data_IF_301182181851
#
_entry.id   IF_301182181851
#
_cell.length_a   1.000
_cell.length_b   1.000
_cell.length_c   1.000
_cell.angle_alpha   90.00
_cell.angle_beta   90.00
_cell.angle_gamma   90.00
#
_symmetry.space_group_name_H-M   'P 1'
#
loop_
_entity.id
_entity.type
_entity.pdbx_description
1 polymer ?
#
# COMPACT_ATOMS: atom_id res chain seq x y z
N UNK A 1 13.09 3.96 -1.40
CA UNK A 1 11.80 4.56 -1.21
C UNK A 1 10.97 3.44 0.16
N UNK A 2 10.45 4.26 0.92
CA UNK A 2 9.83 3.18 1.97
C UNK A 2 8.72 2.36 1.26
N UNK A 3 8.77 1.17 1.48
CA UNK A 3 7.90 0.03 1.04
C UNK A 3 6.74 -0.34 1.29
N UNK A 4 5.61 -0.53 0.43
CA UNK A 4 4.14 -0.85 1.04
C UNK A 4 3.64 -1.84 0.73
N UNK A 5 3.24 -2.56 1.70
CA UNK A 5 2.35 -3.77 1.20
C UNK A 5 0.54 -3.48 1.25
N UNK A 6 0.57 -4.50 0.16
CA UNK A 6 -1.16 -3.88 -0.22
C UNK A 6 -1.77 -5.20 0.16
N UNK A 7 -2.62 -5.26 1.25
CA UNK A 7 -3.66 -6.04 1.57
C UNK A 7 -4.99 -5.68 1.46
N UNK A 8 -5.48 -6.11 -0.01
CA UNK A 8 -6.88 -6.18 -0.32
C UNK A 8 -6.80 -6.07 -1.80
N UNK A 9 -8.11 -5.39 -2.78
CA UNK A 9 -8.29 -4.89 -3.91
C UNK A 9 -7.53 -5.54 -4.66
N UNK A 10 -7.55 -4.42 -5.68
CA UNK A 10 -6.39 -5.10 -6.90
C UNK A 10 -5.25 -5.63 -6.53
N UNK A 11 -4.57 -5.13 -5.77
CA UNK A 11 -2.50 -5.13 -5.97
C UNK A 11 -2.86 -6.09 -4.46
N UNK A 12 -3.74 -6.84 -3.92
CA UNK A 12 -3.39 -7.89 -2.83
C UNK A 12 -2.09 -8.86 -3.03
N UNK A 13 -1.04 -8.88 -1.96
CA UNK A 13 -0.37 -9.25 -2.15
C UNK A 13 1.19 -8.60 -2.63
N UNK A 14 0.68 -7.49 -3.22
CA UNK A 14 1.96 -7.12 -3.86
C UNK A 14 2.87 -5.80 -3.23
N UNK A 15 3.77 -5.47 -2.95
CA UNK A 15 4.71 -4.71 -2.27
C UNK A 15 5.39 -3.71 -3.53
N UNK A 16 5.56 -2.43 -2.94
CA UNK A 16 5.87 -1.34 -4.02
C UNK A 16 6.35 -0.52 -3.31
N UNK A 17 7.76 0.21 -3.95
CA UNK A 17 8.18 1.45 -3.48
C UNK A 17 7.46 2.68 -3.63
N UNK A 18 7.26 3.12 -2.47
CA UNK A 18 6.40 4.83 -2.86
C UNK A 18 7.30 5.77 -2.26
N UNK A 19 7.00 6.98 -3.23
CA UNK A 19 8.05 8.43 -2.30
C UNK A 19 6.92 8.30 -0.90
N UNK A 20 8.15 8.78 0.14
CA UNK A 20 7.58 9.12 1.44
C UNK A 20 7.01 10.22 1.57
N UNK A 21 6.88 10.85 0.37
CA UNK A 21 5.84 12.03 0.94
C UNK A 21 4.49 12.29 0.31
N UNK A 22 4.19 10.83 -0.58
CA UNK A 22 2.96 10.58 -0.88
C UNK A 22 2.48 9.66 0.60
N UNK A 23 2.84 9.05 1.34
CA UNK A 23 2.58 7.92 2.70
C UNK A 23 2.42 9.18 3.28
N UNK A 24 2.76 10.68 3.38
CA UNK A 24 2.19 11.60 4.36
C UNK A 24 0.89 11.56 4.09
N UNK A 25 0.15 11.77 3.25
CA UNK A 25 -1.36 11.17 2.38
C UNK A 25 -1.95 9.95 3.30
N UNK A 26 -3.44 10.46 3.62
CA UNK A 26 -4.29 9.17 4.29
C UNK A 26 -4.51 8.07 3.40
N UNK A 27 -4.43 8.41 2.01
CA UNK A 27 -4.78 7.38 1.23
C UNK A 27 -3.63 7.29 -0.16
N UNK A 28 -3.57 5.85 -0.60
CA UNK A 28 -2.81 5.82 -2.10
C UNK A 28 -3.96 5.55 -3.30
N UNK A 29 -3.81 5.94 -4.04
CA UNK A 29 -4.92 5.24 -5.19
C UNK A 29 -3.76 5.67 -6.66
N UNK A 30 -4.06 4.06 -6.91
CA UNK A 30 -3.69 3.15 -8.00
C UNK A 30 -4.49 3.22 -9.14
N UNK A 31 -4.31 3.78 -10.27
CA UNK A 31 -5.34 3.53 -11.78
C UNK A 31 -4.54 2.62 -12.13
N UNK A 32 -5.75 1.36 -12.58
CA UNK A 32 -5.04 0.70 -13.56
C UNK A 32 -5.87 0.45 -14.98
N UNK A 33 -5.91 -0.09 -15.73
CA UNK A 33 -6.80 -0.32 -16.79
C UNK A 33 -8.16 -0.25 -16.93
N UNK A 34 -8.76 -0.89 -15.91
CA UNK A 34 -10.22 -1.09 -15.61
C UNK A 34 -10.58 -1.04 -14.05
N UNK A 35 -10.12 -0.51 -12.94
CA UNK A 35 -9.86 -0.72 -11.60
C UNK A 35 -9.23 0.46 -11.11
N UNK A 36 -9.93 0.96 -9.97
CA UNK A 36 -9.19 1.97 -9.09
C UNK A 36 -8.62 0.88 -7.74
N UNK A 37 -7.73 1.57 -7.60
CA UNK A 37 -6.99 0.86 -5.74
C UNK A 37 -6.67 1.75 -4.91
N UNK A 38 -7.98 1.99 -4.52
CA UNK A 38 -7.34 2.81 -3.17
C UNK A 38 -7.74 2.70 -1.67
N UNK A 39 -6.34 2.40 -1.19
CA UNK A 39 -5.81 2.08 -0.07
C UNK A 39 -5.27 3.23 1.16
N UNK A 40 -5.77 2.82 1.75
CA UNK A 40 -5.14 3.36 3.56
C UNK A 40 -4.24 2.75 4.13
N UNK A 41 -3.15 3.61 4.96
CA UNK A 41 -2.48 3.17 6.05
C UNK A 41 -3.23 2.04 7.01
N UNK A 42 -2.78 0.80 7.78
CA UNK A 42 -3.37 0.15 8.84
C UNK A 42 -3.14 0.82 9.90
N UNK A 43 -4.27 1.10 10.73
CA UNK A 43 -4.23 1.37 11.84
C UNK A 43 -4.64 0.76 12.86
N UNK A 44 -3.72 0.48 13.98
CA UNK A 44 -1.77 1.08 13.97
C UNK A 44 -0.93 0.43 13.20
N UNK A 45 0.17 1.59 12.24
CA UNK A 45 1.05 1.09 11.45
C UNK A 45 1.34 -0.11 11.76
N UNK A 46 1.40 -1.48 10.76
CA UNK A 46 2.24 -2.57 10.81
C UNK A 46 3.02 -2.63 9.74
N UNK A 47 4.02 -3.56 9.91
CA UNK A 47 4.90 -4.03 9.10
C UNK A 47 5.14 -5.16 8.89
N UNK A 48 5.01 -5.46 7.83
CA UNK A 48 5.28 -6.90 7.32
C UNK A 48 5.99 -7.58 6.61
N UNK A 49 7.00 -8.38 6.42
CA UNK A 49 8.37 -8.89 5.80
C UNK A 49 7.95 -9.36 4.36
N UNK A 50 8.43 -9.09 3.66
CA UNK A 50 8.28 -9.79 2.28
C UNK A 50 10.12 -9.70 1.87
N UNK A 51 9.71 -10.13 0.27
CA UNK A 51 11.23 -10.45 -0.77
C UNK A 51 12.19 -9.48 -0.59
N UNK A 52 11.21 -7.90 -0.55
CA UNK A 52 12.11 -6.74 -1.16
C UNK A 52 12.44 -6.02 0.52
N UNK A 53 11.87 -6.87 1.70
CA UNK A 53 12.30 -6.06 3.27
C UNK A 53 11.13 -5.77 3.86
N UNK A 54 10.91 -5.08 4.94
CA UNK A 54 9.76 -4.70 5.92
C UNK A 54 9.06 -3.65 5.08
N UNK A 55 7.83 -4.18 4.85
CA UNK A 55 7.21 -3.14 4.00
C UNK A 55 5.88 -2.64 5.33
N UNK A 56 5.40 -1.61 5.09
CA UNK A 56 3.98 -1.09 5.82
C UNK A 56 2.71 -1.65 4.96
N UNK A 57 2.04 -1.82 5.93
CA UNK A 57 0.44 -2.27 5.54
C UNK A 57 -0.43 -1.45 5.38
N UNK A 58 -0.71 -1.32 4.16
CA UNK A 58 -1.59 -0.73 3.58
C UNK A 58 -3.32 -1.22 3.05
N UNK A 59 -4.24 -1.09 3.47
CA UNK A 59 -5.83 -1.74 3.30
C UNK A 59 -6.46 -1.29 2.16
N UNK A 60 -6.85 -1.88 1.30
CA UNK A 60 -8.25 -1.37 0.45
C UNK A 60 -8.98 -0.96 1.29
N UNK A 61 -9.51 0.30 0.80
CA UNK A 61 -10.69 1.07 1.38
C UNK A 61 -11.87 0.53 0.34
N UNK A 62 -13.13 0.15 0.90
CA UNK A 62 -14.29 0.22 0.39
C UNK A 62 -15.19 1.19 -0.04
#
# INVERSE_FOLDING_TARGET
MPLVFHWGGPRHGETDEVPAHLLASAVLVYDGPRWYGVYQRFEPPRLQDTPEGPAEVWIVRE
#
